data_IF_503169630547
#
_entry.id   IF_503169630547
#
_cell.length_a   1.000
_cell.length_b   1.000
_cell.length_c   1.000
_cell.angle_alpha   90.00
_cell.angle_beta   90.00
_cell.angle_gamma   90.00
#
_symmetry.space_group_name_H-M   'P 1'
#
loop_
_entity.id
_entity.type
_entity.pdbx_description
1 polymer ?
#
# COMPACT_ATOMS: atom_id res chain seq x y z
N UNK A 1 -2.46 -2.13 6.05
CA UNK A 1 -1.41 -3.01 5.74
C UNK A 1 -0.98 -3.51 7.07
N UNK A 2 -0.27 -5.13 7.57
CA UNK A 2 0.02 -5.26 8.17
C UNK A 2 1.77 -5.96 7.67
N UNK A 3 2.42 -5.47 8.35
CA UNK A 3 4.02 -5.32 8.20
C UNK A 3 4.70 -6.68 9.00
N UNK A 4 5.25 -7.49 9.03
CA UNK A 4 6.30 -8.15 9.88
C UNK A 4 7.70 -8.00 9.46
N UNK A 5 8.28 -7.37 10.69
CA UNK A 5 10.11 -7.56 10.91
C UNK A 5 10.93 -8.68 11.42
N UNK A 6 10.97 -9.66 10.52
CA UNK A 6 11.62 -10.57 10.39
C UNK A 6 12.80 -10.40 11.91
N UNK A 7 13.52 -11.53 12.42
CA UNK A 7 14.65 -11.31 13.61
C UNK A 7 15.50 -11.22 13.14
N UNK A 8 16.22 -10.06 13.90
CA UNK A 8 17.67 -10.20 13.47
C UNK A 8 17.71 -8.69 12.25
N UNK A 9 16.70 -8.29 11.53
CA UNK A 9 16.41 -7.46 10.48
C UNK A 9 16.44 -6.04 11.14
N UNK A 10 16.83 -4.59 10.43
CA UNK A 10 16.42 -3.14 11.07
C UNK A 10 15.37 -3.06 11.94
N UNK A 11 15.02 -2.50 12.77
CA UNK A 11 13.80 -1.87 12.92
C UNK A 11 13.13 -0.57 12.54
N UNK A 12 13.78 -0.26 11.34
CA UNK A 12 13.57 0.90 10.46
C UNK A 12 13.45 0.47 9.25
N UNK A 13 12.54 1.25 8.10
CA UNK A 13 12.10 1.18 6.68
C UNK A 13 11.39 2.54 6.62
N UNK A 14 11.15 2.52 5.24
CA UNK A 14 10.15 3.31 4.36
C UNK A 14 9.18 2.24 3.67
N UNK A 15 7.76 2.66 4.02
CA UNK A 15 6.80 2.65 3.50
C UNK A 15 6.18 3.03 2.60
N UNK A 16 6.47 2.18 1.01
CA UNK A 16 5.73 3.38 -0.20
C UNK A 16 4.30 2.64 -0.33
N UNK A 17 3.62 3.73 -0.87
CA UNK A 17 2.17 2.91 -1.60
C UNK A 17 1.65 3.94 -2.63
N UNK A 18 1.78 3.14 -4.07
CA UNK A 18 1.34 4.20 -5.16
C UNK A 18 0.27 3.11 -5.28
N UNK A 19 -0.95 4.43 -6.08
CA UNK A 19 -2.05 3.72 -6.36
C UNK A 19 -2.08 3.82 -7.76
N UNK A 20 -2.58 3.34 -8.34
CA UNK A 20 -2.58 3.00 -10.00
C UNK A 20 -3.63 2.88 -11.02
N UNK A 21 -4.10 3.14 -12.11
CA UNK A 21 -4.83 2.72 -12.84
C UNK A 21 -4.39 2.62 -13.96
N UNK A 22 -4.44 1.16 -14.59
CA UNK A 22 -3.33 1.10 -15.49
C UNK A 22 -1.78 1.87 -15.27
N UNK A 23 -1.32 2.59 -16.46
CA UNK A 23 0.23 3.19 -16.07
C UNK A 23 -0.10 4.61 -15.04
N UNK A 24 -1.42 5.16 -15.28
CA UNK A 24 -1.63 6.52 -14.68
C UNK A 24 -1.29 6.05 -13.12
N UNK A 25 -0.37 7.00 -12.38
CA UNK A 25 -0.50 7.47 -10.86
C UNK A 25 -1.26 8.42 -10.42
N UNK A 26 -2.39 7.94 -9.54
CA UNK A 26 -3.47 8.59 -9.25
C UNK A 26 -2.94 9.77 -7.42
N UNK A 27 -1.98 8.93 -6.65
CA UNK A 27 -1.57 9.35 -5.68
C UNK A 27 -0.44 8.43 -5.25
N UNK A 28 0.50 9.24 -4.16
CA UNK A 28 1.35 8.46 -3.48
C UNK A 28 1.54 9.01 -2.11
N UNK A 29 2.01 7.87 -1.51
CA UNK A 29 2.06 7.72 0.18
C UNK A 29 3.68 7.51 0.32
N UNK A 30 4.80 7.95 1.06
CA UNK A 30 5.79 7.63 1.39
C UNK A 30 5.80 8.25 2.75
N UNK A 31 5.84 6.93 3.71
CA UNK A 31 5.97 7.22 5.00
C UNK A 31 6.91 6.24 6.40
N UNK A 32 7.76 6.99 7.10
CA UNK A 32 8.65 5.99 7.52
C UNK A 32 8.31 4.60 8.30
N UNK A 33 8.52 4.00 8.78
CA UNK A 33 7.87 2.24 8.79
C UNK A 33 8.80 2.17 10.47
N UNK A 34 8.18 2.10 11.33
CA UNK A 34 9.10 1.38 12.47
C UNK A 34 8.49 0.15 13.06
N UNK A 35 9.79 -1.39 13.13
CA UNK A 35 9.02 -2.30 13.65
C UNK A 35 9.73 -3.01 14.39
N UNK A 36 9.69 -3.44 15.52
CA UNK A 36 10.61 -4.29 16.40
C UNK A 36 11.15 -5.39 15.70
N UNK A 37 12.29 -5.76 15.73
CA UNK A 37 12.33 -7.19 15.54
C UNK A 37 11.48 -8.25 15.49
N UNK A 38 11.25 -9.11 15.30
CA UNK A 38 10.27 -10.27 15.50
C UNK A 38 8.85 -9.62 15.83
N UNK A 39 8.39 -8.14 15.55
CA UNK A 39 7.27 -8.27 16.12
C UNK A 39 6.33 -7.89 14.59
N UNK A 40 5.00 -7.34 14.62
CA UNK A 40 3.99 -7.11 13.65
C UNK A 40 3.95 -5.59 13.60
N UNK A 41 3.66 -5.08 12.82
CA UNK A 41 3.07 -3.37 12.84
C UNK A 41 1.69 -3.72 11.84
N UNK A 42 0.77 -2.43 12.34
CA UNK A 42 -0.42 -2.60 11.54
C UNK A 42 -0.57 -0.94 11.15
N UNK A 43 -0.75 -0.66 9.70
CA UNK A 43 -0.13 0.75 9.11
C UNK A 43 -1.40 0.78 8.41
N UNK A 44 -2.37 1.82 8.41
CA UNK A 44 -3.54 2.20 8.22
C UNK A 44 -2.98 3.25 7.39
N UNK A 45 -3.34 3.36 5.57
CA UNK A 45 -2.37 4.11 4.61
C UNK A 45 -3.81 4.44 3.82
N UNK A 46 -3.93 6.04 3.92
CA UNK A 46 -5.16 7.00 3.56
C UNK A 46 -4.76 7.54 2.32
N UNK A 47 -5.61 7.18 1.46
CA UNK A 47 -5.67 8.33 -0.21
C UNK A 47 -6.68 8.20 -0.18
N UNK A 48 -6.97 9.59 -0.28
CA UNK A 48 -8.36 10.13 -1.13
C UNK A 48 -8.02 10.04 -2.94
N UNK A 49 -9.17 8.69 -3.44
CA UNK A 49 -9.18 8.58 -4.54
C UNK A 49 -10.22 8.76 -5.27
N UNK A 50 -10.30 9.89 -6.40
CA UNK A 50 -11.07 10.16 -7.30
C UNK A 50 -11.54 9.12 -8.43
N UNK A 51 -13.02 8.53 -8.27
CA UNK A 51 -13.45 7.77 -9.07
C UNK A 51 -14.68 8.44 -10.56
N UNK A 52 -14.00 8.83 -11.38
CA UNK A 52 -14.84 9.34 -12.80
C UNK A 52 -15.33 8.44 -13.43
N UNK A 53 -15.36 6.87 -13.23
CA UNK A 53 -15.88 5.83 -13.40
C UNK A 53 -15.72 4.55 -12.93
N UNK A 54 -16.74 3.49 -12.81
CA UNK A 54 -16.19 2.16 -12.35
C UNK A 54 -15.20 1.62 -12.61
N UNK A 55 -14.38 0.60 -11.99
CA UNK A 55 -13.06 0.01 -12.31
C UNK A 55 -12.36 -0.11 -11.28
N UNK A 56 -10.79 -0.43 -11.64
CA UNK A 56 -10.06 -1.07 -10.53
C UNK A 56 -9.03 -0.15 -10.26
N UNK A 57 -8.52 0.35 -9.11
CA UNK A 57 -7.40 1.36 -8.57
C UNK A 57 -6.74 0.22 -7.80
N UNK A 58 -5.24 0.25 -8.38
CA UNK A 58 -4.27 -0.97 -7.34
C UNK A 58 -3.10 0.02 -6.61
N UNK A 59 -3.45 -0.53 -5.30
CA UNK A 59 -2.26 -0.20 -4.61
C UNK A 59 -1.00 -1.01 -4.36
N UNK A 60 0.15 -0.39 -5.07
CA UNK A 60 1.23 -0.91 -5.27
C UNK A 60 2.14 -1.01 -3.93
N UNK A 61 2.17 -1.36 -3.21
CA UNK A 61 2.86 -1.49 -1.69
C UNK A 61 4.21 -2.05 -1.86
N UNK A 62 5.46 -1.22 -1.15
CA UNK A 62 6.65 -1.99 -0.77
C UNK A 62 7.35 -1.50 0.56
N UNK A 63 7.83 -2.74 0.87
CA UNK A 63 8.90 -1.53 1.61
C UNK A 63 10.77 -1.68 1.51
N UNK A 64 10.61 -0.45 1.66
CA UNK A 64 12.36 0.32 1.11
C UNK A 64 12.28 -0.03 -0.33
N UNK A 65 13.00 -0.82 -1.21
CA UNK A 65 13.67 -1.24 -2.62
C UNK A 65 13.17 -2.99 -2.72
N UNK A 66 12.01 -3.19 -1.55
CA UNK A 66 11.62 -4.52 -1.55
C UNK A 66 10.96 -5.38 -3.16
N UNK A 67 10.12 -6.39 -2.91
CA UNK A 67 9.00 -6.66 -3.92
C UNK A 67 7.90 -5.63 -3.58
N UNK A 68 6.93 -5.68 -4.33
CA UNK A 68 5.58 -4.94 -4.67
C UNK A 68 4.66 -6.26 -5.04
N UNK A 69 4.08 -5.57 -3.70
CA UNK A 69 2.33 -6.20 -3.22
C UNK A 69 1.61 -5.47 -3.72
N UNK A 70 0.98 -5.76 -4.68
CA UNK A 70 -0.23 -5.54 -5.63
C UNK A 70 -1.22 -5.66 -4.52
N UNK A 71 -2.57 -4.57 -4.64
CA UNK A 71 -3.50 -5.04 -3.12
C UNK A 71 -4.60 -3.97 -4.97
N UNK A 72 -6.03 -4.56 -5.45
CA UNK A 72 -7.36 -4.32 -5.72
C UNK A 72 -8.15 -3.42 -5.20
N UNK A 73 -8.62 -2.43 -5.14
CA UNK A 73 -9.82 -2.17 -4.86
C UNK A 73 -10.58 -1.49 -6.26
N UNK A 74 -11.47 -2.24 -6.36
CA UNK A 74 -12.48 -2.32 -7.76
C UNK A 74 -14.17 -1.64 -7.16
N UNK A 75 -14.23 -0.55 -7.60
CA UNK A 75 -15.39 0.33 -7.37
C UNK A 75 -16.72 -0.41 -8.71
N UNK A 76 -17.52 -1.31 -8.24
CA UNK A 76 -18.88 -1.72 -8.84
C UNK A 76 -19.96 -0.64 -8.79
N UNK A 77 -20.34 -1.37 -10.34
CA UNK A 77 -21.74 -1.01 -10.60
C UNK A 77 -22.83 -1.23 -9.05
N UNK A 78 -23.91 -0.23 -9.55
CA UNK A 78 -24.80 -1.05 -8.14
C UNK A 78 -25.45 -2.07 -8.62
N UNK A 79 -25.71 -3.43 -7.73
CA UNK A 79 -26.41 -4.00 -8.07
C UNK A 79 -28.07 -3.94 -8.12
N UNK A 80 -28.48 -4.54 -9.20
CA UNK A 80 -30.43 -4.37 -8.84
C UNK A 80 -30.77 -5.12 -8.46
#
# INVERSE_FOLDING_TARGET
>A
MIVYCPPGSRDSSVLEVVYKRGEEQLARNVQPLQVEPGKFNYRLIRAELTFDDYGTVEAHCRIDLGPVTVVPFTLLPPSV
#
